data_IF_761111557559
#
_entry.id   IF_761111557559
#
_cell.length_a   1.000
_cell.length_b   1.000
_cell.length_c   1.000
_cell.angle_alpha   90.00
_cell.angle_beta   90.00
_cell.angle_gamma   90.00
#
_symmetry.space_group_name_H-M   'P 1'
#
loop_
_entity.id
_entity.type
_entity.pdbx_description
1 polymer ?
#
# COMPACT_ATOMS: atom_id res chain seq x y z
N UNK A 1 -38.57 -30.46 4.35
CA UNK A 1 -37.88 -30.06 3.11
C UNK A 1 -36.76 -28.53 3.64
N UNK A 2 -37.00 -27.87 4.78
CA UNK A 2 -36.19 -27.03 5.33
C UNK A 2 -35.14 -27.26 6.34
N UNK A 3 -34.97 -28.00 6.94
CA UNK A 3 -33.54 -28.45 7.70
C UNK A 3 -32.43 -28.83 6.83
N UNK A 4 -32.57 -29.58 5.79
CA UNK A 4 -31.53 -29.94 4.68
C UNK A 4 -31.05 -28.56 3.92
N UNK A 5 -31.71 -27.85 3.61
CA UNK A 5 -31.36 -26.65 2.79
C UNK A 5 -30.52 -25.76 3.77
N UNK A 6 -30.85 -25.86 5.46
CA UNK A 6 -29.95 -24.62 5.81
C UNK A 6 -28.54 -25.37 6.48
N UNK A 7 -28.87 -26.77 6.66
CA UNK A 7 -27.25 -27.30 6.95
C UNK A 7 -26.60 -27.16 5.43
N UNK A 8 -26.52 -26.96 4.23
CA UNK A 8 -26.62 -27.02 3.06
C UNK A 8 -25.88 -25.44 2.80
N UNK A 9 -26.30 -24.57 3.34
CA UNK A 9 -25.97 -23.18 3.59
C UNK A 9 -24.87 -22.64 4.49
N UNK A 10 -25.52 -23.51 5.53
CA UNK A 10 -24.35 -23.22 6.85
C UNK A 10 -22.36 -23.82 6.16
N UNK A 11 -22.69 -25.15 5.23
CA UNK A 11 -21.47 -25.78 4.82
C UNK A 11 -20.90 -25.24 3.92
N UNK A 12 -21.54 -24.84 2.90
CA UNK A 12 -20.93 -23.81 2.16
C UNK A 12 -20.59 -22.11 2.43
N UNK A 13 -20.99 -21.86 3.16
CA UNK A 13 -20.56 -20.40 4.13
C UNK A 13 -19.25 -20.80 5.16
N UNK A 14 -19.17 -21.68 5.58
CA UNK A 14 -18.13 -22.16 6.43
C UNK A 14 -16.98 -22.82 5.88
N UNK A 15 -17.01 -23.28 4.28
CA UNK A 15 -16.41 -23.40 3.01
C UNK A 15 -15.56 -21.91 2.58
N UNK A 16 -16.47 -21.18 2.25
CA UNK A 16 -15.67 -20.03 1.80
C UNK A 16 -15.17 -19.22 2.51
N UNK A 17 -15.56 -19.18 4.20
CA UNK A 17 -14.60 -18.83 4.99
C UNK A 17 -13.27 -19.72 5.01
N UNK A 18 -13.37 -20.67 5.11
CA UNK A 18 -12.67 -21.26 5.30
C UNK A 18 -11.07 -21.17 3.94
N UNK A 19 -12.05 -21.17 2.53
CA UNK A 19 -11.11 -21.21 1.72
C UNK A 19 -9.97 -19.74 1.21
N UNK A 20 -11.30 -18.36 1.75
CA UNK A 20 -10.83 -17.29 2.22
C UNK A 20 -9.37 -17.31 2.56
N UNK A 21 -9.53 -17.53 4.15
CA UNK A 21 -8.60 -17.99 5.44
C UNK A 21 -7.12 -18.93 4.28
N UNK A 22 -7.36 -19.86 3.72
CA UNK A 22 -6.29 -20.68 3.14
C UNK A 22 -5.94 -19.53 2.17
N UNK A 23 -6.22 -18.68 1.05
CA UNK A 23 -6.16 -18.03 0.11
C UNK A 23 -5.17 -16.97 0.72
N UNK A 24 -5.70 -16.35 2.30
CA UNK A 24 -4.69 -15.28 2.62
C UNK A 24 -3.61 -15.97 3.15
N UNK A 25 -3.75 -17.07 4.35
CA UNK A 25 -2.52 -17.94 4.50
C UNK A 25 -1.62 -18.04 3.62
N UNK A 26 -1.62 -18.44 2.39
CA UNK A 26 -0.80 -18.78 1.20
C UNK A 26 -0.10 -17.72 0.40
N UNK A 27 -0.94 -16.23 0.88
CA UNK A 27 -0.14 -15.12 -0.02
C UNK A 27 0.67 -14.48 1.25
N UNK A 28 0.42 -14.27 2.57
CA UNK A 28 1.04 -14.00 3.27
C UNK A 28 2.59 -15.22 3.72
N UNK A 29 2.29 -16.23 3.54
CA UNK A 29 3.95 -17.51 3.58
C UNK A 29 4.44 -16.84 2.07
N UNK A 30 3.60 -16.65 1.10
CA UNK A 30 4.44 -16.54 0.45
C UNK A 30 5.73 -15.17 0.31
N UNK A 31 4.99 -14.64 0.83
CA UNK A 31 5.82 -13.15 1.44
C UNK A 31 6.93 -13.76 2.30
N UNK A 32 6.49 -14.21 3.48
CA UNK A 32 6.87 -14.54 4.54
C UNK A 32 8.33 -15.38 4.25
N UNK A 33 8.45 -16.05 3.12
CA UNK A 33 9.89 -17.36 2.74
C UNK A 33 10.79 -16.11 2.14
N UNK A 34 10.07 -14.78 1.79
CA UNK A 34 11.42 -13.69 1.01
C UNK A 34 11.50 -12.68 2.02
N UNK A 35 11.09 -12.77 3.15
CA UNK A 35 10.83 -11.56 3.79
C UNK A 35 11.89 -11.17 4.14
N UNK A 36 13.24 -11.57 4.57
CA UNK A 36 14.26 -10.59 4.84
C UNK A 36 14.76 -9.85 3.39
N UNK A 37 14.21 -10.47 2.14
CA UNK A 37 15.04 -10.02 1.04
C UNK A 37 13.71 -8.48 1.20
N UNK A 38 12.76 -9.04 0.97
CA UNK A 38 11.66 -8.01 0.68
C UNK A 38 11.67 -6.88 2.15
N UNK A 39 12.37 -6.83 3.11
CA UNK A 39 12.37 -6.20 3.88
C UNK A 39 13.73 -5.17 4.01
N UNK A 40 14.66 -5.83 3.96
CA UNK A 40 16.16 -5.38 3.99
C UNK A 40 16.73 -4.35 2.59
N UNK A 41 15.87 -4.55 1.54
CA UNK A 41 16.20 -3.55 0.72
C UNK A 41 15.55 -2.70 0.99
N UNK A 42 13.94 -2.16 0.98
CA UNK A 42 14.00 -0.53 1.52
C UNK A 42 14.37 0.06 2.56
N UNK A 43 14.20 -0.84 3.61
CA UNK A 43 15.01 -0.21 4.61
C UNK A 43 16.55 0.35 4.22
N UNK A 44 17.43 -0.50 3.01
CA UNK A 44 18.87 0.07 2.85
C UNK A 44 18.42 1.01 1.75
N UNK A 45 17.31 1.38 0.94
CA UNK A 45 17.13 2.17 0.42
C UNK A 45 16.81 3.55 1.20
N UNK A 46 15.91 3.49 2.41
CA UNK A 46 15.85 4.31 3.28
C UNK A 46 16.82 5.11 4.14
N UNK A 47 17.68 4.38 4.48
CA UNK A 47 18.99 4.56 4.80
C UNK A 47 19.87 5.46 4.01
N UNK A 48 19.93 5.10 2.56
CA UNK A 48 20.71 5.54 2.10
C UNK A 48 20.02 7.00 1.48
N UNK A 49 18.98 7.13 1.60
CA UNK A 49 18.11 8.69 1.76
C UNK A 49 18.61 9.36 2.94
N UNK A 50 18.39 9.06 3.90
CA UNK A 50 18.57 9.50 5.36
C UNK A 50 19.70 10.28 5.14
N UNK A 51 21.33 9.35 4.93
CA UNK A 51 22.45 9.54 5.01
C UNK A 51 22.75 11.05 4.08
N UNK A 52 21.99 10.61 2.49
CA UNK A 52 22.31 11.43 1.23
C UNK A 52 21.83 12.86 1.44
N UNK A 53 20.04 12.81 1.63
CA UNK A 53 19.40 13.78 1.72
C UNK A 53 19.49 14.60 3.21
N UNK A 54 19.66 13.62 4.74
CA UNK A 54 19.29 14.07 5.91
C UNK A 54 20.77 15.21 6.03
N UNK A 55 21.52 14.81 5.53
CA UNK A 55 23.19 15.28 5.87
C UNK A 55 23.29 16.33 4.53
N UNK A 56 22.86 16.29 3.58
CA UNK A 56 23.44 17.42 2.14
C UNK A 56 21.97 18.42 2.71
N UNK A 57 20.96 18.01 3.55
CA UNK A 57 19.72 19.47 2.89
C UNK A 57 19.61 19.80 4.63
N UNK A 58 19.89 18.94 5.67
CA UNK A 58 19.46 19.70 7.05
C UNK A 58 20.00 21.21 7.33
N UNK A 59 21.14 21.62 6.56
CA UNK A 59 20.76 23.21 6.96
C UNK A 59 20.58 24.18 6.19
N UNK A 60 19.75 23.10 4.76
CA UNK A 60 19.19 24.67 4.31
C UNK A 60 17.99 24.22 3.65
N UNK A 61 17.07 23.35 4.40
CA UNK A 61 15.94 23.18 3.74
C UNK A 61 15.00 23.06 5.45
N UNK A 62 14.12 24.13 5.65
CA UNK A 62 13.45 24.27 6.69
C UNK A 62 12.02 23.56 6.36
N UNK A 63 11.53 22.73 7.03
CA UNK A 63 10.17 22.51 6.21
C UNK A 63 8.91 22.81 7.13
N UNK A 64 9.19 22.38 8.22
CA UNK A 64 8.49 23.02 9.62
C UNK A 64 9.45 23.98 10.70
N UNK A 65 8.88 24.76 11.60
CA UNK A 65 9.65 25.60 12.25
C UNK A 65 10.26 24.43 13.42
N UNK A 66 9.91 23.84 13.81
CA UNK A 66 10.16 22.80 14.82
C UNK A 66 10.83 21.30 14.68
N UNK A 67 10.59 21.33 13.53
CA UNK A 67 10.99 20.10 12.88
C UNK A 67 12.28 19.41 12.01
N UNK A 68 13.54 19.08 12.45
CA UNK A 68 14.74 18.87 11.39
C UNK A 68 14.27 18.15 10.17
N UNK A 69 14.75 18.60 9.45
CA UNK A 69 14.90 18.12 7.96
C UNK A 69 14.90 16.07 7.56
N UNK A 70 15.83 15.91 8.44
CA UNK A 70 16.03 14.35 8.62
C UNK A 70 14.79 13.25 9.19
N UNK A 71 14.23 14.37 10.46
CA UNK A 71 12.67 13.68 11.06
C UNK A 71 11.87 13.84 10.28
N UNK A 72 11.86 14.98 9.71
CA UNK A 72 10.60 15.21 8.06
C UNK A 72 10.46 13.66 7.23
N UNK A 73 11.54 13.40 6.62
CA UNK A 73 12.10 12.53 5.72
C UNK A 73 11.49 11.12 6.29
N UNK A 74 11.58 11.17 7.95
CA UNK A 74 11.84 9.38 8.15
C UNK A 74 10.32 8.67 7.57
N UNK A 75 9.05 9.48 8.26
CA UNK A 75 7.67 8.92 8.10
C UNK A 75 7.22 9.24 6.72
N UNK A 76 7.25 9.88 5.68
CA UNK A 76 7.70 9.83 4.34
C UNK A 76 8.05 8.54 3.30
N UNK A 77 9.71 8.34 3.96
CA UNK A 77 10.24 7.26 3.45
C UNK A 77 9.44 5.99 3.97
N UNK A 78 9.14 5.69 5.28
CA UNK A 78 8.00 4.42 5.87
C UNK A 78 7.10 4.43 5.45
N UNK A 79 6.05 5.46 4.78
CA UNK A 79 4.90 5.22 4.16
C UNK A 79 5.12 5.34 2.45
N UNK A 80 6.29 5.89 1.98
CA UNK A 80 6.88 5.07 0.67
C UNK A 80 6.71 3.64 0.26
N UNK A 81 7.66 3.06 1.31
CA UNK A 81 7.91 1.88 1.66
C UNK A 81 6.78 1.02 1.70
N UNK A 82 5.64 1.46 2.49
CA UNK A 82 4.33 0.41 2.83
C UNK A 82 3.90 0.13 1.28
N UNK A 83 3.30 1.35 0.48
CA UNK A 83 2.93 1.57 -0.39
C UNK A 83 3.48 1.07 -1.65
N UNK A 84 4.34 1.46 -1.95
CA UNK A 84 5.10 0.06 -2.62
C UNK A 84 5.28 -1.49 -2.55
N UNK A 85 5.51 -1.55 -1.36
CA UNK A 85 5.09 -3.11 -0.98
C UNK A 85 4.29 -3.44 -0.80
N UNK A 86 2.95 -2.99 -0.57
CA UNK A 86 1.70 -3.51 -0.76
C UNK A 86 1.43 -3.48 -2.27
N UNK A 87 1.44 -2.43 -2.99
CA UNK A 87 1.41 -2.73 -4.70
C UNK A 87 1.94 -3.97 -4.96
N UNK A 88 3.40 -4.00 -4.43
CA UNK A 88 4.05 -5.56 -5.27
C UNK A 88 3.26 -6.60 -5.06
N UNK A 89 3.12 -6.43 -3.46
CA UNK A 89 2.62 -7.90 -2.83
C UNK A 89 1.53 -8.82 -4.40
N UNK A 90 0.51 -7.88 -4.26
CA UNK A 90 -0.94 -8.46 -5.01
C UNK A 90 -0.19 -8.47 -6.57
N UNK A 91 0.16 -7.51 -7.16
CA UNK A 91 0.52 -7.27 -8.51
C UNK A 91 1.55 -8.72 -8.79
N UNK A 92 2.97 -8.56 -8.12
CA UNK A 92 3.54 -9.90 -8.52
C UNK A 92 2.99 -11.25 -8.01
N UNK A 93 1.89 -11.46 -6.97
CA UNK A 93 1.52 -12.71 -7.33
C UNK A 93 0.64 -13.12 -8.17
N UNK A 94 -0.31 -12.32 -7.98
CA UNK A 94 -1.05 -12.60 -9.64
C UNK A 94 -0.53 -13.10 -10.78
N UNK A 95 0.32 -11.79 -11.29
CA UNK A 95 0.70 -12.07 -12.79
C UNK A 95 2.05 -13.58 -12.33
N UNK A 96 2.50 -14.01 -11.21
CA UNK A 96 3.56 -15.13 -10.81
C UNK A 96 2.48 -16.14 -11.73
N UNK A 97 1.17 -16.48 -10.75
CA UNK A 97 0.31 -17.03 -11.30
C UNK A 97 -0.58 -17.22 -12.55
N UNK A 98 -0.52 -16.12 -13.25
CA UNK A 98 -0.91 -16.60 -14.45
C UNK A 98 0.06 -17.04 -15.75
N UNK A 99 1.71 -16.93 -15.27
CA UNK A 99 2.20 -17.12 -16.04
C UNK A 99 3.09 -18.57 -15.37
N UNK A 100 3.07 -18.93 -14.16
CA UNK A 100 2.63 -20.36 -13.96
C UNK A 100 1.69 -21.31 -14.07
N UNK A 101 0.75 -20.61 -14.67
CA UNK A 101 -0.53 -21.77 -14.81
C UNK A 101 -1.47 -21.67 -13.47
N UNK A 102 -0.60 -21.41 -12.29
CA UNK A 102 -1.34 -22.23 -11.01
C UNK A 102 -2.96 -20.90 -10.98
N UNK A 103 -3.26 -20.00 -11.78
CA UNK A 103 -4.27 -19.61 -11.61
C UNK A 103 -5.37 -20.27 -11.95
N UNK A 104 -5.22 -21.44 -12.84
CA UNK A 104 -6.06 -22.28 -13.08
C UNK A 104 -7.06 -23.17 -12.01
N UNK A 105 -6.00 -23.23 -10.91
CA UNK A 105 -6.49 -24.09 -9.57
C UNK A 105 -7.51 -23.07 -8.92
N UNK A 106 -6.84 -22.09 -9.25
CA UNK A 106 -7.44 -20.90 -7.94
C UNK A 106 -9.04 -20.64 -8.80
N UNK A 107 -9.13 -20.54 -10.34
CA UNK A 107 -10.69 -20.66 -10.83
C UNK A 107 -11.13 -21.55 -10.53
N UNK A 108 -10.65 -23.16 -10.37
CA UNK A 108 -11.77 -24.14 -10.19
C UNK A 108 -12.05 -24.09 -9.15
N UNK A 109 -11.63 -23.58 -7.79
CA UNK A 109 -11.69 -23.53 -6.45
C UNK A 109 -13.46 -22.46 -6.20
N UNK A 110 -14.35 -23.07 -5.08
CA UNK A 110 -15.15 -22.66 -5.28
C UNK A 110 -15.29 -20.83 -4.58
N UNK A 111 -14.58 -20.18 -4.72
CA UNK A 111 -13.80 -18.94 -4.14
C UNK A 111 -14.93 -17.90 -4.85
N UNK A 112 -15.34 -16.81 -4.16
CA UNK A 112 -16.07 -15.38 -4.37
C UNK A 112 -14.82 -14.72 -5.19
N UNK A 113 -15.37 -13.92 -5.74
CA UNK A 113 -14.64 -12.33 -5.84
C UNK A 113 -14.03 -11.67 -4.66
N UNK A 114 -15.35 -11.59 -3.93
CA UNK A 114 -14.93 -11.11 -2.64
C UNK A 114 -13.48 -11.74 -2.07
N UNK A 115 -13.34 -13.46 -1.41
CA UNK A 115 -12.49 -13.65 -1.40
C UNK A 115 -11.48 -13.45 -1.76
N UNK A 116 -11.12 -13.43 -3.06
CA UNK A 116 -10.00 -12.99 -3.75
C UNK A 116 -9.35 -11.75 -3.21
N UNK A 117 -10.64 -10.87 -3.87
CA UNK A 117 -10.21 -9.46 -2.72
C UNK A 117 -9.62 -9.29 -1.35
N UNK A 118 -10.30 -9.80 -0.53
CA UNK A 118 -10.03 -9.91 1.06
C UNK A 118 -9.03 -10.59 1.07
N UNK A 119 -7.95 -11.61 0.41
CA UNK A 119 -7.40 -12.34 0.52
C UNK A 119 -5.97 -11.46 -0.03
N UNK A 120 -6.16 -11.11 -1.09
CA UNK A 120 -5.20 -10.64 -1.60
C UNK A 120 -4.83 -9.35 -0.90
N UNK A 121 -5.73 -8.39 -1.15
CA UNK A 121 -5.48 -6.96 -0.21
C UNK A 121 -4.93 -7.23 1.33
N UNK A 122 -5.49 -7.52 1.80
CA UNK A 122 -4.98 -8.60 3.13
C UNK A 122 -3.82 -8.70 3.48
N UNK A 123 -3.03 -9.73 2.56
CA UNK A 123 -1.78 -10.23 2.86
C UNK A 123 -0.86 -8.72 2.11
N UNK A 124 -1.68 -7.85 1.47
CA UNK A 124 -0.86 -6.73 0.58
C UNK A 124 -0.31 -5.50 2.20
N UNK A 125 -1.91 -5.70 2.92
CA UNK A 125 -1.95 -4.71 4.17
C UNK A 125 -0.67 -5.42 4.98
N UNK A 126 -0.80 -6.73 5.38
CA UNK A 126 0.12 -7.59 6.32
C UNK A 126 1.72 -7.04 5.90
N UNK A 127 2.04 -7.15 4.47
CA UNK A 127 3.51 -7.04 3.95
C UNK A 127 4.02 -5.71 3.92
N UNK A 128 2.79 -4.38 3.38
CA UNK A 128 2.92 -3.32 3.62
C UNK A 128 3.52 -2.56 5.36
N UNK A 129 2.62 -3.01 5.99
CA UNK A 129 2.89 -2.78 7.61
C UNK A 129 4.38 -3.42 7.92
N UNK A 130 4.70 -4.53 7.51
CA UNK A 130 5.98 -5.00 8.32
C UNK A 130 6.77 -4.47 6.89
N UNK A 131 6.99 -4.05 6.25
CA UNK A 131 8.12 -3.34 5.90
C UNK A 131 8.40 -1.89 6.18
N UNK A 132 7.18 -1.24 6.48
CA UNK A 132 6.97 0.04 6.88
C UNK A 132 7.47 0.00 8.59
N UNK A 133 7.19 -1.22 8.91
CA UNK A 133 7.77 -1.21 10.32
C UNK A 133 8.99 -1.25 10.74
N UNK A 134 9.94 -2.49 9.55
CA UNK A 134 11.35 -2.26 9.13
C UNK A 134 11.90 -1.33 8.63
N UNK A 135 11.21 -0.53 7.86
CA UNK A 135 11.99 0.62 7.49
C UNK A 135 12.21 1.20 8.67
N UNK A 136 11.03 1.79 9.62
CA UNK A 136 10.49 2.70 10.74
C UNK A 136 11.27 1.94 11.68
N UNK A 137 11.88 1.20 12.22
CA UNK A 137 12.53 0.29 13.26
C UNK A 137 13.95 0.90 13.28
N UNK A 138 14.62 0.72 11.83
CA UNK A 138 15.84 1.05 11.54
C UNK A 138 16.39 2.74 11.26
N UNK A 139 14.85 3.24 10.78
CA UNK A 139 15.19 5.08 10.48
C UNK A 139 15.08 5.80 11.80
N UNK A 140 14.22 4.77 13.01
CA UNK A 140 14.01 6.36 13.88
C UNK A 140 15.10 5.93 15.06
N UNK A 141 16.49 5.65 14.89
CA UNK A 141 17.65 5.87 15.46
C UNK A 141 18.50 7.23 15.41
N UNK A 142 18.11 7.65 13.74
CA UNK A 142 19.02 8.90 12.94
C UNK A 142 18.04 10.38 13.23
N UNK A 143 17.07 10.26 13.99
CA UNK A 143 16.48 11.47 14.53
C UNK A 143 15.21 11.12 15.20
N UNK A 144 14.87 12.18 16.20
CA UNK A 144 14.35 12.19 17.14
C UNK A 144 12.75 12.26 16.70
N UNK A 145 11.94 10.85 16.97
CA UNK A 145 10.40 10.75 16.88
C UNK A 145 9.24 11.03 17.60
N UNK A 146 8.43 11.81 17.76
CA UNK A 146 7.46 11.51 18.92
C UNK A 146 6.01 10.69 17.62
N UNK A 147 5.25 9.82 18.39
CA UNK A 147 3.92 9.69 17.88
C UNK A 147 2.95 10.35 18.72
N UNK A 148 2.80 11.91 18.13
CA UNK A 148 2.00 12.65 18.50
C UNK A 148 0.67 12.41 18.89
N UNK A 149 -0.13 11.86 17.93
CA UNK A 149 -1.31 11.72 17.15
C UNK A 149 -1.27 10.01 16.84
N UNK A 150 -0.89 8.85 17.28
CA UNK A 150 -1.13 7.50 16.90
C UNK A 150 -1.94 6.89 15.97
N UNK A 151 -3.44 7.52 16.46
CA UNK A 151 -4.50 6.77 15.65
C UNK A 151 -4.66 7.56 14.08
N UNK A 152 -3.72 8.31 13.27
CA UNK A 152 -4.02 8.62 12.37
C UNK A 152 -2.53 8.18 11.76
N UNK A 153 -1.19 7.66 12.65
CA UNK A 153 -0.47 7.16 12.20
C UNK A 153 -1.14 5.25 11.34
N UNK A 154 -1.73 4.88 12.01
CA UNK A 154 -2.49 3.52 11.77
C UNK A 154 -3.72 3.62 11.09
N UNK A 155 -4.40 4.63 10.79
CA UNK A 155 -5.81 4.61 9.68
C UNK A 155 -5.13 5.05 8.70
N UNK A 156 -4.20 6.08 8.21
CA UNK A 156 -3.55 6.26 6.82
C UNK A 156 -2.27 5.30 6.43
N UNK A 157 -1.35 4.65 7.10
CA UNK A 157 -0.81 3.19 7.15
C UNK A 157 -2.02 2.18 6.72
N UNK A 158 -2.63 1.91 6.98
CA UNK A 158 -3.62 0.78 6.65
C UNK A 158 -4.65 1.13 5.58
N UNK A 159 -5.04 2.17 5.37
CA UNK A 159 -5.48 2.68 3.67
C UNK A 159 -4.74 3.16 2.72
N UNK A 160 -3.78 3.68 3.05
CA UNK A 160 -2.83 3.48 1.87
C UNK A 160 -2.22 2.31 1.53
N UNK A 161 -1.96 1.48 2.42
CA UNK A 161 -2.03 -0.10 2.17
C UNK A 161 -2.70 -0.94 1.29
N UNK A 162 -3.70 -0.60 1.51
CA UNK A 162 -5.63 -1.38 1.02
C UNK A 162 -5.54 -0.68 -0.06
N UNK A 163 -5.44 0.84 -0.24
CA UNK A 163 -5.73 1.59 -1.86
C UNK A 163 -4.37 0.71 -2.56
N UNK A 164 -3.15 0.60 -1.97
CA UNK A 164 -2.29 -0.05 -2.81
C UNK A 164 -2.08 -1.41 -2.95
N UNK A 165 -2.45 -1.99 -2.50
CA UNK A 165 -3.24 -3.44 -2.47
C UNK A 165 -4.04 -3.95 -3.33
N UNK A 166 -5.27 -3.17 -3.26
CA UNK A 166 -6.39 -3.17 -4.12
C UNK A 166 -5.60 -2.76 -6.09
N UNK A 167 -5.01 -1.95 -5.92
CA UNK A 167 -4.59 -1.11 -7.62
C UNK A 167 -3.27 -2.26 -7.58
N UNK A 168 -2.63 -2.93 -6.99
CA UNK A 168 -1.75 -3.88 -7.43
C UNK A 168 -2.16 -5.30 -7.92
N UNK A 169 -3.73 -5.10 -7.44
CA UNK A 169 -4.67 -6.70 -7.56
C UNK A 169 -5.15 -6.31 -9.74
N UNK A 170 -5.57 -5.08 -9.14
CA UNK A 170 -5.84 -4.46 -10.92
C UNK A 170 -4.95 -4.23 -11.83
N UNK A 171 -4.20 -4.09 -11.34
CA UNK A 171 -2.59 -3.84 -12.49
C UNK A 171 -1.79 -5.39 -12.62
N UNK A 172 -2.20 -6.61 -11.42
CA UNK A 172 -2.01 -7.91 -11.56
C UNK A 172 -3.54 -8.44 -12.86
N UNK A 173 -4.42 -8.00 -12.55
CA UNK A 173 -5.59 -8.37 -13.82
C UNK A 173 -5.18 -8.12 -14.92
N UNK A 174 -4.87 -6.88 -15.32
CA UNK A 174 -4.22 -6.43 -16.64
C UNK A 174 -3.43 -6.85 -16.89
N UNK A 175 -2.34 -6.93 -16.39
CA UNK A 175 -0.97 -7.51 -16.85
C UNK A 175 -1.17 -8.83 -17.50
N UNK A 176 0.05 -9.07 -18.42
CA UNK A 176 0.34 -10.62 -18.99
C UNK A 176 1.39 -11.00 -18.52
N UNK A 177 2.41 -9.74 -18.41
CA UNK A 177 3.72 -10.26 -18.75
C UNK A 177 4.54 -9.26 -17.50
N UNK A 178 5.37 -9.75 -16.64
CA UNK A 178 6.18 -8.95 -15.47
C UNK A 178 6.47 -7.31 -16.05
N UNK A 179 7.10 -7.33 -17.02
CA UNK A 179 7.67 -6.27 -17.59
C UNK A 179 6.51 -4.77 -17.81
N UNK A 180 4.81 -5.11 -17.79
CA UNK A 180 3.74 -4.66 -17.42
C UNK A 180 3.65 -4.17 -16.07
N UNK A 181 3.71 -5.00 -15.20
CA UNK A 181 4.08 -4.50 -14.06
C UNK A 181 5.14 -3.99 -13.46
N UNK A 182 6.20 -4.05 -14.29
CA UNK A 182 7.34 -2.80 -14.12
C UNK A 182 6.97 -1.15 -14.67
N UNK A 183 6.35 -1.38 -15.79
CA UNK A 183 6.36 0.05 -16.56
C UNK A 183 4.64 0.48 -15.85
N UNK A 184 3.69 -0.22 -14.84
CA UNK A 184 3.02 0.72 -14.27
C UNK A 184 3.58 1.06 -12.82
N UNK A 185 4.82 0.22 -12.02
CA UNK A 185 5.28 1.04 -11.05
C UNK A 185 6.32 1.79 -11.45
N UNK A 186 6.96 1.75 -12.48
CA UNK A 186 7.97 2.64 -12.80
C UNK A 186 6.65 4.22 -13.43
N UNK A 187 6.01 4.51 -14.19
CA UNK A 187 5.34 5.09 -14.87
C UNK A 187 4.04 6.15 -14.06
N UNK A 188 3.41 4.86 -13.43
CA UNK A 188 2.41 5.47 -12.76
C UNK A 188 2.44 5.56 -10.80
N UNK A 189 3.50 4.55 -10.48
CA UNK A 189 3.14 4.22 -8.80
C UNK A 189 4.73 5.41 -8.23
N UNK A 190 5.60 5.27 -9.28
CA UNK A 190 6.74 6.26 -8.78
C UNK A 190 6.66 7.24 -8.67
N UNK A 191 5.99 7.84 -9.85
CA UNK A 191 5.76 9.73 -9.92
C UNK A 191 4.78 9.82 -9.33
N UNK A 192 3.68 9.15 -8.89
CA UNK A 192 2.54 9.73 -8.18
C UNK A 192 3.04 9.42 -6.18
N UNK A 193 4.45 8.93 -6.25
CA UNK A 193 5.05 8.50 -4.79
C UNK A 193 6.01 10.03 -4.52
N UNK A 194 6.75 10.34 -5.90
CA UNK A 194 7.90 11.13 -5.56
C UNK A 194 6.84 12.69 -5.55
N UNK A 195 5.71 12.56 -6.07
CA UNK A 195 4.82 14.04 -6.43
C UNK A 195 3.92 14.07 -4.87
N UNK A 196 4.11 13.26 -4.27
CA UNK A 196 3.08 13.45 -2.80
C UNK A 196 3.90 13.86 -1.53
N UNK A 197 5.16 15.03 -1.54
CA UNK A 197 5.71 15.57 -0.65
C UNK A 197 6.15 14.36 0.28
N UNK A 198 7.12 12.88 -0.23
CA UNK A 198 8.08 12.05 0.27
C UNK A 198 9.02 12.94 0.83
N UNK A 199 9.51 13.98 0.04
CA UNK A 199 11.00 14.43 0.49
C UNK A 199 10.93 16.18 0.66
N UNK A 200 9.77 16.83 0.71
CA UNK A 200 9.68 18.12 0.53
C UNK A 200 7.90 18.33 1.11
N UNK A 201 7.88 19.44 1.68
CA UNK A 201 6.47 19.81 2.00
C UNK A 201 6.00 20.35 0.99
N UNK A 202 4.63 19.87 0.18
CA UNK A 202 4.09 20.36 -0.42
C UNK A 202 3.97 21.98 -0.74
N UNK A 203 3.80 22.63 0.45
CA UNK A 203 3.55 24.23 0.27
C UNK A 203 4.98 24.93 0.27
N UNK A 204 5.91 24.44 0.52
CA UNK A 204 7.11 25.07 -0.48
C UNK A 204 7.73 24.72 -2.24
N UNK A 205 6.13 24.15 -3.12
CA UNK A 205 6.48 24.22 -4.60
C UNK A 205 5.93 25.04 -5.22
N UNK A 206 6.35 25.91 -5.99
CA UNK A 206 5.38 26.59 -6.82
C UNK A 206 4.42 26.17 -6.95
N UNK A 207 3.52 27.38 -7.22
CA UNK A 207 2.08 26.91 -7.72
C UNK A 207 1.51 25.82 -8.37
N UNK A 208 2.13 25.91 -9.53
CA UNK A 208 1.64 24.64 -10.55
C UNK A 208 1.61 23.31 -9.96
N UNK A 209 3.01 23.34 -9.25
CA UNK A 209 3.09 21.67 -9.00
C UNK A 209 2.50 21.83 -7.42
N UNK A 210 2.15 22.85 -6.76
CA UNK A 210 1.28 22.38 -5.66
C UNK A 210 -0.09 21.89 -6.06
N UNK A 211 -0.65 22.65 -7.11
CA UNK A 211 -1.84 21.82 -7.78
C UNK A 211 -2.41 20.57 -7.65
N UNK A 212 -0.83 20.35 -8.79
CA UNK A 212 -0.63 18.83 -9.21
C UNK A 212 -0.80 17.92 -8.00
N UNK A 213 0.48 18.40 -7.16
CA UNK A 213 -0.06 17.17 -5.88
C UNK A 213 -0.79 17.40 -4.76
N UNK A 214 -2.00 18.51 -5.02
CA UNK A 214 -3.14 18.33 -4.64
C UNK A 214 -4.66 17.29 -4.90
N UNK A 215 -4.24 17.29 -6.50
CA UNK A 215 -4.70 16.02 -7.11
C UNK A 215 -4.39 14.61 -6.90
N UNK A 216 -2.86 14.23 -6.48
CA UNK A 216 -2.52 13.09 -5.95
C UNK A 216 -2.85 12.32 -5.05
N UNK A 217 -3.74 10.95 -4.71
CA UNK A 217 -4.35 10.68 -3.45
C UNK A 217 -3.18 10.61 -2.23
N UNK A 218 -2.01 10.32 -2.97
CA UNK A 218 -1.19 9.85 -2.00
C UNK A 218 -0.12 10.91 -1.67
N UNK A 219 -0.41 12.23 -2.10
CA UNK A 219 -0.07 13.36 -1.35
C UNK A 219 -1.20 13.17 0.25
N UNK A 220 -1.78 13.12 0.23
CA UNK A 220 -2.68 13.05 1.58
C UNK A 220 -2.86 11.71 2.56
N UNK A 221 -2.19 10.65 1.91
CA UNK A 221 -1.94 9.54 2.74
C UNK A 221 -0.69 9.82 3.31
N UNK A 222 0.24 10.60 2.66
CA UNK A 222 1.67 10.37 3.31
C UNK A 222 1.97 12.10 3.86
N UNK A 223 0.87 12.79 3.99
CA UNK A 223 0.30 13.79 5.20
C UNK A 223 -0.09 13.84 6.40
N UNK A 224 -0.84 13.30 5.86
CA UNK A 224 -1.78 12.51 6.91
C UNK A 224 -1.02 11.26 8.19
N UNK A 225 -0.68 10.86 7.20
CA UNK A 225 0.41 9.72 7.76
C UNK A 225 1.61 10.74 9.02
N UNK A 226 2.15 11.21 8.19
CA UNK A 226 2.96 12.42 9.01
C UNK A 226 2.59 13.39 10.13
N UNK A 227 1.60 13.69 9.91
CA UNK A 227 0.50 14.86 11.16
C UNK A 227 0.35 13.34 12.49
N UNK A 228 0.80 12.03 12.45
CA UNK A 228 0.37 11.37 13.20
C UNK A 228 1.54 11.56 13.78
N UNK A 229 2.99 11.60 13.45
CA UNK A 229 4.38 11.84 14.35
C UNK A 229 4.41 13.55 14.67
N UNK A 230 3.99 14.58 13.94
CA UNK A 230 4.26 15.78 14.03
C UNK A 230 3.04 16.69 14.48
N UNK A 231 1.80 16.48 14.56
CA UNK A 231 0.54 16.90 14.95
C UNK A 231 0.47 18.09 14.07
N UNK A 232 1.45 18.45 13.28
CA UNK A 232 0.87 19.49 12.04
C UNK A 232 1.01 18.82 10.56
N UNK A 233 0.65 19.06 9.89
CA UNK A 233 0.43 19.03 8.28
C UNK A 233 -0.14 19.86 6.72
N UNK A 234 0.36 19.72 5.84
CA UNK A 234 -0.13 20.66 5.07
C UNK A 234 -1.28 21.02 5.03
N UNK A 235 -2.18 19.77 4.82
CA UNK A 235 -3.72 19.80 4.56
C UNK A 235 -4.43 19.06 6.12
N UNK A 236 -5.54 19.60 5.52
CA UNK A 236 -6.53 19.45 7.04
C UNK A 236 -6.76 17.77 7.35
N UNK A 237 -6.59 17.22 8.17
CA UNK A 237 -6.00 15.50 8.49
C UNK A 237 -8.01 14.76 8.04
N UNK A 238 -9.11 16.01 8.79
CA UNK A 238 -9.98 15.11 7.99
C UNK A 238 -10.14 15.38 6.29
N UNK A 239 -10.08 16.46 5.54
CA UNK A 239 -9.86 16.79 4.27
C UNK A 239 -8.78 15.45 3.84
N UNK A 240 -7.84 15.12 4.39
CA UNK A 240 -6.74 13.67 3.79
C UNK A 240 -7.52 12.86 4.36
N UNK A 241 -8.72 12.63 4.98
CA UNK A 241 -8.69 11.04 5.26
C UNK A 241 -10.15 11.31 4.51
N UNK A 242 -11.09 11.66 4.39
CA UNK A 242 -12.23 12.47 2.86
C UNK A 242 -11.80 11.77 1.77
N UNK A 243 -10.63 12.13 1.26
CA UNK A 243 -10.10 12.08 -0.19
C UNK A 243 -9.52 10.86 -0.23
N UNK A 244 -8.74 9.84 0.99
CA UNK A 244 -8.25 8.82 1.09
C UNK A 244 -9.41 7.48 1.16
N UNK A 245 -10.41 8.06 1.58
CA UNK A 245 -11.52 7.17 2.02
C UNK A 245 -12.22 6.87 0.45
N UNK A 246 -12.55 8.52 0.23
CA UNK A 246 -12.84 8.49 -1.31
C UNK A 246 -12.41 6.93 -2.41
N UNK A 247 -10.90 7.64 -2.49
CA UNK A 247 -10.05 6.90 -3.11
C UNK A 247 -10.19 5.75 -3.26
N UNK A 248 -10.20 5.05 -1.80
CA UNK A 248 -10.25 3.60 -1.39
C UNK A 248 -11.42 3.02 -2.10
N UNK A 249 -12.40 4.04 -1.62
CA UNK A 249 -13.58 3.56 -2.57
C UNK A 249 -13.72 3.40 -3.86
N UNK A 250 -13.04 4.17 -4.61
CA UNK A 250 -13.23 3.76 -5.61
C UNK A 250 -12.84 2.83 -6.56
N UNK A 251 -10.48 2.63 -5.52
CA UNK A 251 -10.24 1.55 -6.25
C UNK A 251 -11.19 -0.03 -5.79
N UNK A 252 -11.57 0.12 -4.56
CA UNK A 252 -12.19 -1.61 -4.24
C UNK A 252 -13.41 -1.54 -4.75
N UNK A 253 -14.04 -1.06 -5.82
CA UNK A 253 -15.27 -0.91 -6.22
C UNK A 253 -14.52 -1.46 -7.57
N UNK A 254 -13.76 -0.47 -8.51
CA UNK A 254 -12.81 -1.26 -9.88
C UNK A 254 -12.17 -2.25 -9.61
N UNK A 255 -11.52 -2.92 -8.44
CA UNK A 255 -11.36 -4.08 -8.37
C UNK A 255 -12.05 -4.86 -8.38
N UNK A 256 -12.98 -4.90 -7.43
CA UNK A 256 -14.58 -6.08 -7.46
C UNK A 256 -15.33 -6.55 -8.36
N UNK A 257 -15.50 -4.94 -9.23
CA UNK A 257 -16.16 -4.96 -10.44
C UNK A 257 -14.93 -5.62 -11.42
N UNK A 258 -14.05 -5.54 -12.23
CA UNK A 258 -12.87 -6.52 -12.26
C UNK A 258 -13.00 -7.86 -12.42
N UNK A 259 -12.97 -8.17 -10.73
CA UNK A 259 -12.89 -9.70 -10.56
C UNK A 259 -14.19 -10.19 -11.03
N UNK A 260 -15.88 -9.45 -10.42
CA UNK A 260 -16.57 -9.94 -10.72
C UNK A 260 -17.06 -10.73 -12.20
N UNK A 261 -16.89 -9.64 -13.04
CA UNK A 261 -16.62 -10.20 -14.67
C UNK A 261 -15.47 -11.11 -14.89
N UNK A 262 -14.39 -11.25 -13.78
CA UNK A 262 -13.67 -12.27 -14.62
C UNK A 262 -12.40 -11.72 -15.68
N UNK A 263 -12.31 -9.94 -15.31
CA UNK A 263 -11.34 -9.65 -16.48
C UNK A 263 -10.02 -9.83 -16.32
N UNK A 264 -9.34 -10.90 -17.82
CA UNK A 264 -7.92 -11.41 -18.35
C UNK A 264 -7.97 -12.68 -17.25
N UNK A 265 -8.71 -13.14 -16.90
CA UNK A 265 -8.46 -14.39 -15.90
C UNK A 265 -9.26 -15.66 -16.57
N UNK A 266 -10.37 -15.46 -17.46
CA UNK A 266 -11.81 -16.42 -17.83
C UNK A 266 -11.49 -16.48 -19.46
N UNK A 267 -10.10 -16.44 -19.85
CA UNK A 267 -9.93 -16.53 -21.43
C UNK A 267 -8.80 -18.05 -21.44
#
# INVERSE_FOLDING_TARGET
MSTVAVATTAKVETGILAGTRTLLYKEVLRFWKVSFQTVAAPVLTAVLYLLIFGHVLEDHVKVYDSVSYTSFLIPGLVMMSVLQNAFANSSSSLIQSKITGNLVFLLVSPLSHWAWFVAYVGASLVRGVVVGFGVFAVTVWFAPLRAAEPGWIFAFAFAGAAIMGALGLVAGLWAEKFDQIAAFQNFVVMPMTFLSGVFYSVGSLPPFWQAVSHLNPFFYIIDGFRRGFFGVSDASPWLSLGIVAASLAVVCTLCLHLLRIGYKIRH
#
